data_IF_030538989707
#
_entry.id   IF_030538989707
#
_cell.length_a   1.000
_cell.length_b   1.000
_cell.length_c   1.000
_cell.angle_alpha   90.00
_cell.angle_beta   90.00
_cell.angle_gamma   90.00
#
_symmetry.space_group_name_H-M   'P 1'
#
loop_
_entity.id
_entity.type
_entity.pdbx_description
1 polymer ?
#
# COMPACT_ATOMS: atom_id res chain seq x y z
N UNK A 1 -21.64 -20.24 24.87
CA UNK A 1 -21.39 -19.93 25.40
C UNK A 1 -21.27 -18.37 25.91
N UNK A 2 -22.00 -18.04 26.91
CA UNK A 2 -22.72 -16.25 27.51
C UNK A 2 -21.33 -16.39 27.78
N UNK A 3 -21.45 -15.04 27.29
CA UNK A 3 -19.93 -13.97 27.97
C UNK A 3 -20.63 -12.82 28.97
N UNK A 4 -20.02 -13.26 29.88
CA UNK A 4 -20.68 -11.76 30.98
C UNK A 4 -19.76 -11.14 30.98
N UNK A 5 -20.22 -9.60 31.22
CA UNK A 5 -19.71 -8.66 31.48
C UNK A 5 -18.45 -8.14 32.23
N UNK A 6 -18.09 -9.52 33.04
CA UNK A 6 -17.07 -9.38 34.24
C UNK A 6 -15.66 -10.50 33.63
N UNK A 7 -15.99 -11.22 32.32
CA UNK A 7 -15.17 -11.72 31.44
C UNK A 7 -14.01 -10.99 30.69
N UNK A 8 -14.60 -9.78 30.43
CA UNK A 8 -13.77 -8.70 29.42
C UNK A 8 -12.35 -8.27 29.98
N UNK A 9 -11.87 -8.88 31.06
CA UNK A 9 -10.82 -8.58 31.55
C UNK A 9 -10.06 -9.64 30.86
N UNK A 10 -9.78 -10.87 30.86
CA UNK A 10 -9.67 -12.25 30.48
C UNK A 10 -9.71 -12.42 29.08
N UNK A 11 -10.93 -11.53 28.11
CA UNK A 11 -10.56 -11.96 26.61
C UNK A 11 -9.98 -10.35 26.23
N UNK A 12 -9.46 -9.61 26.77
CA UNK A 12 -8.87 -7.86 26.56
C UNK A 12 -7.64 -8.43 25.94
N UNK A 13 -6.59 -9.59 26.32
CA UNK A 13 -5.61 -9.76 25.86
C UNK A 13 -6.08 -10.62 24.14
N UNK A 14 -6.97 -11.32 24.36
CA UNK A 14 -7.05 -12.49 23.25
C UNK A 14 -7.67 -11.14 21.92
N UNK A 15 -8.68 -10.46 22.17
CA UNK A 15 -9.05 -9.28 21.61
C UNK A 15 -7.90 -8.87 20.96
N UNK A 16 -7.15 -8.22 21.59
CA UNK A 16 -5.80 -7.28 21.31
C UNK A 16 -4.33 -8.29 20.33
N UNK A 17 -4.16 -9.43 20.88
CA UNK A 17 -3.35 -10.60 19.69
C UNK A 17 -3.84 -10.52 18.18
N UNK A 18 -5.15 -9.95 17.84
CA UNK A 18 -5.22 -9.64 16.03
C UNK A 18 -4.79 -8.84 15.61
N UNK A 19 -4.64 -7.82 16.42
CA UNK A 19 -4.34 -6.04 16.21
C UNK A 19 -2.76 -5.74 16.07
N UNK A 20 -2.16 -5.40 14.86
CA UNK A 20 -0.80 -4.87 15.68
C UNK A 20 -1.02 -3.21 16.77
N UNK A 21 0.25 -3.75 17.54
CA UNK A 21 -0.33 -2.12 18.23
C UNK A 21 -0.20 -0.74 17.57
N UNK A 22 0.15 -0.76 16.68
CA UNK A 22 -0.03 0.52 15.45
C UNK A 22 -1.69 0.43 15.01
N UNK A 23 -2.69 -0.51 14.33
CA UNK A 23 -3.60 -0.87 14.29
C UNK A 23 -4.75 0.00 15.45
N UNK A 24 -4.17 -0.53 16.41
CA UNK A 24 -4.63 0.13 17.85
C UNK A 24 -4.79 1.26 18.17
N UNK A 25 -3.45 1.95 17.84
CA UNK A 25 -3.51 3.48 17.55
C UNK A 25 -3.93 4.33 17.21
N UNK A 26 -3.66 3.88 15.26
CA UNK A 26 -4.09 4.70 14.09
C UNK A 26 -5.59 4.29 13.81
N UNK A 27 -5.74 3.23 13.90
CA UNK A 27 -7.34 2.75 13.37
C UNK A 27 -7.30 2.01 11.94
N UNK A 28 -5.72 1.92 11.66
CA UNK A 28 -5.72 1.34 10.34
C UNK A 28 -4.57 0.55 10.47
N UNK A 29 -4.30 -0.24 9.53
CA UNK A 29 -3.51 -1.62 8.93
C UNK A 29 -1.75 -0.87 9.25
N UNK A 30 -0.84 -1.47 9.49
CA UNK A 30 0.51 -0.35 9.12
C UNK A 30 0.84 -1.19 7.85
N UNK A 31 0.77 -0.11 6.75
CA UNK A 31 1.33 -0.37 5.69
C UNK A 31 2.57 -0.60 5.63
N UNK A 32 3.45 -1.27 5.82
CA UNK A 32 5.25 -1.14 6.04
C UNK A 32 5.49 -0.06 4.97
N UNK A 33 6.50 0.70 5.43
CA UNK A 33 7.59 1.24 4.11
C UNK A 33 8.12 0.36 3.11
N UNK A 34 8.40 0.81 1.65
CA UNK A 34 8.80 -0.27 1.15
C UNK A 34 10.68 -0.48 1.72
N UNK A 35 11.17 0.15 2.30
CA UNK A 35 12.30 -0.26 3.19
C UNK A 35 12.18 -1.27 3.70
N UNK A 36 11.59 -1.74 4.14
CA UNK A 36 11.06 -2.89 5.01
C UNK A 36 10.41 -3.83 3.95
N UNK A 37 10.32 -4.20 3.22
CA UNK A 37 9.57 -4.67 2.14
C UNK A 37 11.06 -5.23 1.40
N UNK A 38 11.23 -4.11 0.59
CA UNK A 38 12.94 -4.41 0.75
C UNK A 38 13.77 -4.00 1.27
N UNK A 39 14.42 -5.54 1.72
CA UNK A 39 16.15 -5.15 2.64
C UNK A 39 16.45 -3.83 2.36
N UNK A 40 17.14 -3.36 3.55
CA UNK A 40 17.70 -2.38 3.64
C UNK A 40 19.40 -2.37 3.06
N UNK A 41 20.40 -1.91 2.73
CA UNK A 41 21.62 -1.80 2.73
C UNK A 41 21.95 -2.76 3.37
N UNK A 42 22.03 -2.27 5.02
CA UNK A 42 22.84 -3.04 6.16
C UNK A 42 22.32 -4.25 6.31
N UNK A 43 21.20 -4.66 5.74
CA UNK A 43 20.81 -6.30 6.20
C UNK A 43 21.17 -6.73 5.07
N UNK A 44 21.11 -6.08 3.87
CA UNK A 44 21.66 -7.40 2.57
C UNK A 44 23.06 -7.30 2.92
N UNK A 45 23.83 -6.22 3.46
CA UNK A 45 25.53 -6.37 3.22
C UNK A 45 25.68 -7.85 4.71
N UNK A 46 24.81 -7.99 5.37
CA UNK A 46 24.50 -9.01 6.09
C UNK A 46 24.27 -10.27 5.56
N UNK A 47 23.62 -10.44 4.37
CA UNK A 47 23.09 -11.23 3.82
C UNK A 47 24.15 -11.31 2.28
N UNK A 48 25.17 -12.10 2.50
CA UNK A 48 26.36 -12.33 1.34
C UNK A 48 25.59 -12.38 -0.45
N UNK A 49 25.14 -11.34 -1.00
CA UNK A 49 24.70 -11.17 -2.32
C UNK A 49 25.59 -10.75 -2.71
N UNK A 50 25.92 -10.79 -3.92
CA UNK A 50 26.85 -10.23 -4.76
C UNK A 50 26.39 -8.67 -5.37
N UNK A 51 27.27 -8.07 -5.34
CA UNK A 51 26.59 -6.47 -5.19
C UNK A 51 26.48 -6.14 -6.66
N UNK A 52 26.76 -6.69 -7.61
CA UNK A 52 26.21 -6.32 -9.10
C UNK A 52 25.15 -7.08 -9.26
N UNK A 53 24.73 -7.95 -8.84
CA UNK A 53 23.38 -8.56 -9.08
C UNK A 53 22.21 -7.76 -8.49
N UNK A 54 22.80 -7.52 -7.09
CA UNK A 54 21.69 -7.06 -5.81
C UNK A 54 21.23 -5.49 -7.14
N UNK A 55 22.56 -4.78 -7.37
CA UNK A 55 22.18 -3.83 -7.98
C UNK A 55 21.00 -3.57 -8.98
N UNK A 56 21.43 -4.29 -10.13
CA UNK A 56 20.74 -5.14 -11.08
C UNK A 56 19.34 -5.26 -10.58
N UNK A 57 19.12 -6.29 -9.52
CA UNK A 57 17.49 -6.68 -9.04
C UNK A 57 16.76 -5.27 -8.51
N UNK A 58 17.66 -4.58 -7.80
CA UNK A 58 16.91 -3.39 -7.36
C UNK A 58 16.61 -2.28 -8.59
N UNK A 59 17.60 -2.01 -9.67
CA UNK A 59 16.89 -1.57 -10.92
C UNK A 59 15.87 -1.72 -10.97
N UNK A 60 15.75 -3.12 -11.57
CA UNK A 60 14.64 -3.66 -12.35
C UNK A 60 13.43 -3.72 -11.32
N UNK A 61 13.55 -3.87 -9.87
CA UNK A 61 12.20 -3.26 -9.17
C UNK A 61 12.24 -1.70 -9.71
N UNK A 62 12.46 -0.85 -9.54
CA UNK A 62 12.54 0.39 -9.67
C UNK A 62 11.60 0.78 -10.46
N UNK A 63 12.09 0.12 -11.73
CA UNK A 63 11.71 0.43 -13.45
C UNK A 63 10.08 -0.16 -13.29
N UNK A 64 10.25 -1.30 -12.52
CA UNK A 64 8.72 -1.61 -12.39
C UNK A 64 7.45 -0.62 -11.47
N UNK A 65 7.83 -0.32 -10.48
CA UNK A 65 7.54 0.54 -9.58
C UNK A 65 6.98 1.91 -11.11
N UNK A 66 8.23 2.58 -11.30
CA UNK A 66 8.20 3.16 -12.43
C UNK A 66 7.01 3.24 -13.39
N UNK A 67 6.89 2.07 -14.16
CA UNK A 67 6.12 1.51 -15.15
C UNK A 67 4.57 1.43 -14.47
N UNK A 68 4.14 1.02 -13.52
CA UNK A 68 3.00 1.36 -12.71
C UNK A 68 2.38 2.52 -12.42
N UNK A 69 3.40 3.42 -12.07
CA UNK A 69 2.97 4.57 -12.00
C UNK A 69 2.56 5.75 -13.29
N UNK A 70 3.19 4.75 -13.76
CA UNK A 70 2.91 5.94 -15.30
C UNK A 70 1.73 5.32 -16.59
N UNK A 71 1.39 3.87 -15.99
CA UNK A 71 0.00 3.09 -16.38
C UNK A 71 -0.97 3.78 -15.29
N UNK A 72 -0.90 4.09 -13.99
CA UNK A 72 -1.85 4.59 -13.29
C UNK A 72 -2.12 6.63 -13.85
N UNK A 73 -1.19 7.16 -14.17
CA UNK A 73 -1.27 8.23 -14.55
C UNK A 73 -1.67 8.55 -15.97
N UNK A 74 -1.70 7.47 -16.71
CA UNK A 74 -2.25 7.53 -17.66
C UNK A 74 -3.36 7.12 -18.07
N UNK A 75 -4.40 5.93 -17.18
CA UNK A 75 -5.32 5.46 -16.97
C UNK A 75 -6.12 7.36 -16.08
N UNK A 76 -5.92 7.56 -15.49
CA UNK A 76 -6.21 8.72 -14.72
C UNK A 76 -6.93 10.20 -15.73
N UNK A 77 -5.62 10.53 -16.74
CA UNK A 77 -5.53 11.28 -17.86
C UNK A 77 -6.73 10.63 -18.42
N UNK A 78 -6.94 9.70 -18.89
CA UNK A 78 -7.64 9.22 -19.66
C UNK A 78 -9.60 9.18 -19.50
N UNK A 79 -9.62 9.10 -18.01
CA UNK A 79 -10.73 8.84 -17.12
C UNK A 79 -11.22 10.33 -17.48
N UNK A 80 -11.01 12.07 -16.88
CA UNK A 80 -10.72 12.62 -16.87
C UNK A 80 -11.06 13.30 -18.08
N UNK A 81 -10.81 13.16 -19.32
CA UNK A 81 -10.53 13.34 -20.87
C UNK A 81 -12.42 12.63 -21.07
N UNK A 82 -12.82 11.75 -20.64
CA UNK A 82 -13.79 11.03 -20.48
C UNK A 82 -14.62 11.48 -20.26
N UNK A 83 -14.61 12.10 -18.69
CA UNK A 83 -15.86 12.49 -17.64
C UNK A 83 -16.13 14.08 -18.65
N UNK A 84 -14.99 14.56 -18.83
CA UNK A 84 -15.11 16.09 -19.56
C UNK A 84 -16.08 15.87 -20.76
N UNK A 85 -15.26 14.88 -21.74
CA UNK A 85 -16.03 14.94 -22.80
C UNK A 85 -17.90 14.73 -22.29
N UNK A 86 -18.14 13.97 -21.71
CA UNK A 86 -19.67 13.48 -21.65
C UNK A 86 -20.34 14.93 -20.82
N UNK A 87 -19.68 15.49 -19.83
CA UNK A 87 -20.21 16.74 -19.75
C UNK A 87 -20.05 17.98 -20.99
N UNK A 88 -19.30 18.10 -21.24
CA UNK A 88 -19.73 18.84 -22.35
C UNK A 88 -20.68 18.29 -23.90
N UNK A 89 -20.91 17.05 -23.58
CA UNK A 89 -21.82 16.71 -25.14
C UNK A 89 -23.14 17.15 -24.30
N UNK A 90 -23.25 16.96 -22.96
CA UNK A 90 -24.97 16.82 -22.16
C UNK A 90 -25.22 18.51 -22.03
N UNK A 91 -24.09 19.61 -22.21
CA UNK A 91 -23.98 21.07 -22.06
C UNK A 91 -24.07 21.26 -24.07
N UNK A 92 -24.27 21.16 -24.26
CA UNK A 92 -23.91 21.17 -25.91
C UNK A 92 -25.15 20.88 -26.26
N UNK A 93 -25.78 19.69 -25.83
CA UNK A 93 -27.19 19.61 -26.21
C UNK A 93 -28.33 20.64 -25.49
N UNK A 94 -27.97 21.19 -24.49
CA UNK A 94 -28.68 22.38 -23.30
C UNK A 94 -28.58 24.03 -24.60
N UNK A 95 -28.62 23.72 -25.23
CA UNK A 95 -27.37 24.90 -25.79
C UNK A 95 -28.57 24.99 -27.46
#
# INVERSE_FOLDING_TARGET
MVVIYKDWHDMLPYALHGATPYSLVHGTEAVLPVEVEIPSIKVLAEVELDDAEWIQSRLDQLNLIEEKWLTALCHRQLYQKRIKSAFDKKVRSRL
#
